data_IF_209559097294
#
_entry.id   IF_209559097294
#
_cell.length_a   1.000
_cell.length_b   1.000
_cell.length_c   1.000
_cell.angle_alpha   90.00
_cell.angle_beta   90.00
_cell.angle_gamma   90.00
#
_symmetry.space_group_name_H-M   'P 1'
#
loop_
_entity.id
_entity.type
_entity.pdbx_description
1 polymer ?
#
# COMPACT_ATOMS: atom_id res chain seq x y z
N UNK A 1 23.21 3.85 6.71
CA UNK A 1 23.15 5.14 5.83
C UNK A 1 22.57 4.82 4.21
N UNK A 2 22.87 3.98 3.44
CA UNK A 2 22.57 3.86 2.27
C UNK A 2 21.17 3.18 2.22
N UNK A 3 20.47 2.49 3.34
CA UNK A 3 19.15 2.27 2.56
C UNK A 3 18.57 3.28 3.13
N UNK A 4 18.50 4.29 4.41
CA UNK A 4 17.64 5.87 4.38
C UNK A 4 17.69 5.92 3.01
N UNK A 5 19.01 6.12 2.45
CA UNK A 5 19.18 6.94 1.10
C UNK A 5 17.86 6.40 -0.24
N UNK A 6 18.17 5.45 -0.15
CA UNK A 6 17.29 4.35 -1.14
C UNK A 6 15.79 4.71 -0.78
N UNK A 7 15.48 5.01 0.50
CA UNK A 7 13.87 5.00 1.21
C UNK A 7 13.70 6.24 0.45
N UNK A 8 14.42 7.36 0.84
CA UNK A 8 14.10 8.88 0.66
C UNK A 8 14.03 9.31 -1.28
N UNK A 9 14.80 8.57 -2.03
CA UNK A 9 14.98 8.58 -3.49
C UNK A 9 13.79 8.01 -4.04
N UNK A 10 12.82 7.33 -3.43
CA UNK A 10 11.41 6.68 -3.12
C UNK A 10 10.61 8.04 -3.77
N UNK A 11 10.55 8.93 -2.93
CA UNK A 11 9.59 10.32 -2.92
C UNK A 11 9.66 10.97 -4.26
N UNK A 12 10.91 11.45 -4.65
CA UNK A 12 11.31 11.72 -5.88
C UNK A 12 10.64 11.25 -7.28
N UNK A 13 11.36 9.99 -7.02
CA UNK A 13 10.14 8.78 -7.93
C UNK A 13 8.83 8.38 -8.32
N UNK A 14 8.70 8.46 -6.94
CA UNK A 14 6.92 8.74 -6.81
C UNK A 14 6.45 10.24 -8.00
N UNK A 15 7.25 10.96 -7.42
CA UNK A 15 6.83 12.22 -7.86
C UNK A 15 6.84 12.38 -9.63
N UNK A 16 7.78 11.84 -10.14
CA UNK A 16 8.39 11.91 -11.50
C UNK A 16 6.92 10.68 -12.09
N UNK A 17 6.99 9.21 -11.74
CA UNK A 17 5.66 8.96 -11.57
C UNK A 17 4.45 9.30 -12.35
N UNK A 18 4.69 10.09 -11.10
CA UNK A 18 2.81 10.66 -11.18
C UNK A 18 2.77 11.65 -12.33
N UNK A 19 3.83 12.75 -12.58
CA UNK A 19 4.06 13.78 -13.39
C UNK A 19 4.29 12.64 -14.66
N UNK A 20 5.10 11.83 -15.10
CA UNK A 20 4.59 11.10 -16.36
C UNK A 20 3.10 10.57 -16.28
N UNK A 21 2.39 10.00 -15.41
CA UNK A 21 0.96 9.61 -15.52
C UNK A 21 0.36 10.52 -16.54
N UNK A 22 0.26 11.94 -16.28
CA UNK A 22 -0.81 12.80 -15.94
C UNK A 22 -0.11 13.44 -16.99
N UNK A 23 1.04 14.18 -17.61
CA UNK A 23 1.46 15.00 -18.35
C UNK A 23 2.16 13.97 -19.29
N UNK A 24 2.86 13.52 -19.10
CA UNK A 24 3.57 12.81 -20.18
C UNK A 24 2.89 12.01 -21.27
N UNK A 25 3.95 12.25 -22.62
CA UNK A 25 3.13 12.29 -23.86
C UNK A 25 3.39 10.62 -23.89
N UNK A 26 2.63 9.74 -25.15
CA UNK A 26 2.30 8.36 -24.69
C UNK A 26 3.70 7.77 -24.40
N UNK A 27 4.32 7.54 -25.19
CA UNK A 27 6.08 7.32 -25.35
C UNK A 27 6.36 7.22 -24.13
N UNK A 28 6.49 8.43 -23.52
CA UNK A 28 7.30 8.48 -21.95
C UNK A 28 6.14 7.44 -21.01
N UNK A 29 4.92 8.30 -21.33
CA UNK A 29 3.88 6.33 -20.37
C UNK A 29 4.23 5.18 -20.56
N UNK A 30 4.74 5.29 -21.29
CA UNK A 30 5.11 3.80 -21.79
C UNK A 30 6.34 3.06 -20.65
N UNK A 31 7.64 4.40 -20.63
CA UNK A 31 8.84 3.98 -20.22
C UNK A 31 8.27 3.79 -18.30
N UNK A 32 7.17 5.18 -18.20
CA UNK A 32 6.76 5.13 -16.95
C UNK A 32 6.49 4.22 -16.24
N UNK A 33 5.71 3.10 -17.08
CA UNK A 33 5.54 1.97 -16.86
C UNK A 33 6.76 1.22 -16.00
N UNK A 34 7.81 0.88 -16.72
CA UNK A 34 9.10 0.32 -16.23
C UNK A 34 9.60 1.22 -14.73
N UNK A 35 9.25 2.60 -14.86
CA UNK A 35 10.08 3.70 -13.77
C UNK A 35 8.79 3.34 -12.79
N UNK A 36 7.91 2.86 -12.49
CA UNK A 36 6.94 2.91 -11.66
C UNK A 36 7.06 1.66 -11.05
N UNK A 37 7.39 0.28 -12.01
CA UNK A 37 7.50 -0.79 -11.65
C UNK A 37 8.75 -1.00 -10.55
N UNK A 38 9.78 -0.44 -11.23
CA UNK A 38 11.17 0.05 -10.58
C UNK A 38 11.05 0.58 -9.08
N UNK A 39 10.00 1.61 -9.13
CA UNK A 39 9.96 2.46 -8.04
C UNK A 39 9.49 1.52 -6.78
N UNK A 40 8.30 0.48 -7.01
CA UNK A 40 7.57 -0.40 -6.26
C UNK A 40 8.43 -1.51 -5.73
N UNK A 41 9.80 -2.02 -6.61
CA UNK A 41 10.47 -3.12 -6.25
C UNK A 41 11.67 -2.78 -4.91
N UNK A 42 12.33 -1.25 -5.60
CA UNK A 42 13.15 -0.38 -4.78
C UNK A 42 12.65 -1.09 -2.86
N UNK A 43 11.54 -1.09 -2.77
CA UNK A 43 11.11 -1.51 -1.40
C UNK A 43 11.56 -2.97 -0.85
N UNK A 44 11.91 -4.08 -1.72
CA UNK A 44 12.42 -4.67 -1.47
C UNK A 44 13.80 -5.11 -1.36
N UNK A 45 14.16 -4.03 -2.18
CA UNK A 45 16.01 -3.96 -2.25
C UNK A 45 15.96 -3.34 -1.37
N UNK A 46 16.13 -2.19 -0.80
CA UNK A 46 16.29 -1.66 0.51
C UNK A 46 15.94 -2.26 2.18
N UNK A 47 14.98 -3.01 2.12
CA UNK A 47 14.53 -4.23 3.13
C UNK A 47 15.86 -5.04 2.81
N UNK A 48 16.31 -5.49 2.04
CA UNK A 48 17.23 -6.57 1.33
C UNK A 48 18.70 -5.87 1.74
N UNK A 49 18.70 -4.81 1.66
CA UNK A 49 20.21 -3.98 1.49
C UNK A 49 20.21 -4.11 3.33
N UNK A 50 19.24 -3.37 4.41
CA UNK A 50 19.39 -3.37 5.55
C UNK A 50 19.72 -4.63 6.17
N UNK A 51 19.12 -5.75 5.85
CA UNK A 51 19.42 -6.92 6.40
C UNK A 51 20.78 -7.49 6.28
N UNK A 52 20.95 -7.30 5.19
CA UNK A 52 22.52 -7.68 4.59
C UNK A 52 23.91 -6.48 5.23
N UNK A 53 23.64 -5.37 5.55
CA UNK A 53 24.87 -4.77 6.10
C UNK A 53 24.11 -4.38 7.30
N UNK A 54 23.61 -4.72 8.26
CA UNK A 54 23.13 -5.12 9.45
C UNK A 54 22.69 -3.33 9.96
N UNK A 55 22.26 -2.73 9.08
CA UNK A 55 22.13 -1.34 9.56
C UNK A 55 20.30 -0.90 9.59
N UNK A 56 19.57 -1.91 10.70
CA UNK A 56 18.45 -1.90 10.76
C UNK A 56 18.01 -0.67 11.42
N UNK A 57 17.84 0.34 11.58
CA UNK A 57 17.28 1.55 12.35
C UNK A 57 15.95 1.65 12.21
N UNK A 58 15.43 2.57 13.52
CA UNK A 58 13.92 2.61 13.99
C UNK A 58 13.38 3.45 13.15
N UNK A 59 14.44 4.53 12.72
CA UNK A 59 14.01 5.65 12.27
C UNK A 59 13.77 4.85 10.64
N UNK A 60 14.85 4.46 9.64
CA UNK A 60 14.62 3.48 8.45
C UNK A 60 13.88 3.06 8.31
N UNK A 61 12.76 2.08 9.46
CA UNK A 61 11.88 1.50 9.03
C UNK A 61 10.75 1.89 9.48
N UNK A 62 10.48 2.98 10.22
CA UNK A 62 9.37 4.23 10.35
C UNK A 62 9.39 4.79 8.52
N UNK A 63 10.54 4.80 9.00
CA UNK A 63 10.51 5.61 6.88
C UNK A 63 9.90 4.85 5.61
N UNK A 64 10.26 3.49 6.03
CA UNK A 64 9.98 2.61 4.89
C UNK A 64 8.57 2.12 5.02
N UNK A 65 8.00 2.34 6.04
CA UNK A 65 6.12 2.12 6.19
C UNK A 65 6.10 3.24 5.77
N UNK A 66 6.06 4.68 6.23
CA UNK A 66 5.94 5.93 5.50
C UNK A 66 6.09 5.73 3.99
N UNK A 67 6.93 5.87 2.80
CA UNK A 67 7.03 5.39 1.79
C UNK A 67 6.13 4.28 1.21
N UNK A 68 5.94 3.73 1.67
CA UNK A 68 5.22 1.83 1.03
C UNK A 68 3.75 2.87 1.13
N UNK A 69 3.41 3.82 2.05
CA UNK A 69 2.35 3.83 2.57
C UNK A 69 1.48 5.01 1.42
N UNK A 70 2.47 5.79 1.28
CA UNK A 70 2.53 6.86 0.28
C UNK A 70 2.53 6.90 -1.44
N UNK A 71 3.13 5.45 -1.38
CA UNK A 71 3.06 5.06 -2.97
C UNK A 71 1.91 4.24 -3.09
N UNK A 72 0.80 3.43 -2.26
CA UNK A 72 0.19 3.15 -2.22
C UNK A 72 -1.03 4.17 -2.20
N UNK A 73 -1.29 4.79 -1.58
CA UNK A 73 -2.40 5.90 -1.09
C UNK A 73 -2.26 6.67 -2.57
N UNK A 74 -1.22 7.01 -2.55
CA UNK A 74 -0.98 8.42 -3.82
C UNK A 74 -1.96 7.79 -5.26
N UNK A 75 -0.84 6.38 -5.48
CA UNK A 75 -0.75 5.59 -6.69
C UNK A 75 -2.33 5.69 -7.09
N UNK A 76 -3.37 5.18 -5.98
CA UNK A 76 -5.08 4.49 -5.87
C UNK A 76 -5.39 5.89 -6.39
N UNK A 77 -5.55 7.14 -5.63
CA UNK A 77 -6.20 8.29 -5.69
C UNK A 77 -5.67 9.01 -7.04
N UNK A 78 -4.35 8.79 -7.79
CA UNK A 78 -4.05 9.39 -8.94
C UNK A 78 -5.20 8.12 -10.18
N UNK A 79 -4.88 6.57 -9.84
CA UNK A 79 -6.11 6.16 -10.72
C UNK A 79 -6.88 6.69 -11.02
N UNK A 80 -8.02 6.88 -9.62
CA UNK A 80 -9.30 7.34 -9.62
C UNK A 80 -9.34 8.68 -10.14
N UNK A 81 -8.54 9.43 -9.91
CA UNK A 81 -8.50 10.62 -10.94
C UNK A 81 -8.80 11.20 -12.11
N UNK A 82 -7.94 10.11 -13.06
CA UNK A 82 -7.67 9.19 -14.10
C UNK A 82 -9.38 8.92 -14.83
N UNK A 83 -10.06 8.37 -13.99
CA UNK A 83 -10.87 7.50 -14.17
C UNK A 83 -11.12 6.22 -14.59
N UNK A 84 -9.60 5.60 -14.38
CA UNK A 84 -8.99 4.18 -14.74
C UNK A 84 -9.84 3.28 -13.42
N UNK A 85 -10.32 3.95 -12.45
CA UNK A 85 -10.77 3.31 -11.48
C UNK A 85 -12.12 3.86 -10.40
N UNK A 86 -12.89 3.22 -10.06
CA UNK A 86 -13.71 3.71 -8.95
C UNK A 86 -13.29 4.63 -7.80
N UNK A 87 -13.67 5.08 -7.59
CA UNK A 87 -13.56 6.38 -6.21
C UNK A 87 -13.69 5.77 -5.51
N UNK A 88 -14.44 4.84 -5.12
CA UNK A 88 -14.66 3.54 -3.95
C UNK A 88 -13.68 3.18 -3.32
N UNK A 89 -12.64 2.22 -4.40
CA UNK A 89 -11.01 1.75 -4.07
C UNK A 89 -10.23 3.03 -3.49
N UNK A 90 -9.83 3.54 -3.71
CA UNK A 90 -8.78 5.08 -3.13
C UNK A 90 -9.37 4.71 -1.33
N UNK A 91 -10.81 5.08 -1.84
CA UNK A 91 -11.39 5.68 -0.39
C UNK A 91 -11.69 4.49 0.84
N UNK A 92 -11.81 3.03 0.31
CA UNK A 92 -12.02 1.97 1.21
C UNK A 92 -10.15 1.85 1.77
N UNK A 93 -9.05 1.62 0.92
CA UNK A 93 -7.81 1.73 1.03
C UNK A 93 -7.53 2.78 2.60
N UNK A 94 -7.58 4.07 1.75
CA UNK A 94 -7.67 5.42 3.00
C UNK A 94 -8.20 4.98 4.43
N UNK A 95 -9.41 4.72 4.39
CA UNK A 95 -10.10 4.44 5.59
C UNK A 95 -9.20 3.01 6.37
N UNK A 96 -9.55 2.07 5.57
CA UNK A 96 -9.11 0.50 6.68
C UNK A 96 -7.38 0.93 6.60
N UNK A 97 -6.55 1.98 6.36
CA UNK A 97 -5.35 1.54 6.47
C UNK A 97 -4.90 2.63 7.48
N UNK A 98 -5.74 3.79 7.90
CA UNK A 98 -5.93 4.76 8.54
C UNK A 98 -6.14 4.14 10.08
N UNK A 99 -7.28 3.53 10.02
CA UNK A 99 -8.03 2.79 11.13
C UNK A 99 -6.93 1.74 11.99
N UNK A 100 -6.44 1.03 10.44
CA UNK A 100 -5.13 0.21 10.85
C UNK A 100 -3.95 0.65 12.46
N UNK A 101 -3.50 1.42 11.42
CA UNK A 101 -3.05 2.14 12.23
C UNK A 101 -2.63 3.19 13.15
N UNK A 102 -3.96 3.82 13.45
CA UNK A 102 -4.86 4.41 14.71
C UNK A 102 -4.89 3.34 15.51
N UNK A 103 -4.89 1.98 15.41
CA UNK A 103 -4.94 1.27 16.47
C UNK A 103 -4.20 0.17 16.79
N UNK A 104 -3.20 0.32 15.76
CA UNK A 104 -1.92 -0.33 16.30
C UNK A 104 -0.78 0.80 17.56
N UNK A 105 -1.41 2.34 16.79
CA UNK A 105 -0.49 3.10 17.77
C UNK A 105 -0.97 3.24 19.27
N UNK A 106 -2.20 2.72 19.55
CA UNK A 106 -2.68 3.09 20.23
C UNK A 106 -2.30 1.31 21.67
N UNK A 107 -2.05 0.15 20.78
CA UNK A 107 -1.53 -0.54 21.38
C UNK A 107 0.07 -0.87 21.68
N UNK A 108 0.83 0.42 21.31
CA UNK A 108 1.68 0.68 21.35
C UNK A 108 2.27 1.53 22.51
N UNK A 109 1.16 2.70 22.81
CA UNK A 109 1.50 3.21 23.96
C UNK A 109 1.20 2.74 25.19
N UNK A 110 0.39 1.19 25.22
CA UNK A 110 0.60 1.06 26.64
C UNK A 110 1.18 -0.22 27.33
N UNK A 111 2.57 -0.52 26.26
CA UNK A 111 3.52 -1.70 26.67
C UNK A 111 3.32 -2.71 26.35
N UNK A 112 2.44 -3.11 25.83
CA UNK A 112 2.29 -4.35 25.63
C UNK A 112 2.89 -4.94 24.07
N UNK A 113 3.67 -5.78 24.33
CA UNK A 113 4.25 -6.95 22.96
C UNK A 113 3.62 -6.96 22.34
N UNK A 114 3.78 -6.28 20.59
CA UNK A 114 2.97 -6.50 19.23
C UNK A 114 2.73 -8.30 19.40
N UNK A 115 3.66 -9.02 19.75
CA UNK A 115 3.31 -10.42 19.52
C UNK A 115 2.72 -11.48 20.45
N UNK A 116 2.73 -10.91 21.49
CA UNK A 116 1.88 -11.77 22.72
C UNK A 116 0.23 -12.06 22.83
N UNK A 117 0.07 -11.91 21.99
CA UNK A 117 -1.33 -11.70 21.83
C UNK A 117 -2.28 -12.41 20.80
N UNK A 118 -1.99 -13.53 20.25
CA UNK A 118 -2.75 -13.58 19.06
C UNK A 118 -3.00 -15.41 19.17
N UNK A 119 -4.15 -15.88 20.14
CA UNK A 119 -4.71 -16.73 20.17
C UNK A 119 -5.71 -17.74 19.26
N UNK A 120 -6.35 -17.38 17.93
CA UNK A 120 -6.87 -17.53 17.37
C UNK A 120 -6.45 -18.06 16.05
N UNK A 121 -6.74 -19.24 15.26
CA UNK A 121 -5.85 -19.39 14.18
C UNK A 121 -6.11 -18.68 12.77
N UNK A 122 -6.93 -18.57 12.58
CA UNK A 122 -8.04 -17.20 11.62
C UNK A 122 -6.76 -15.83 12.04
N UNK A 123 -7.15 -15.51 13.08
CA UNK A 123 -6.02 -14.10 13.17
C UNK A 123 -4.71 -13.98 12.81
N UNK A 124 -4.16 -15.10 13.40
CA UNK A 124 -2.47 -16.11 12.44
C UNK A 124 -2.26 -16.19 11.20
N UNK A 125 -3.31 -16.61 10.55
CA UNK A 125 -3.27 -17.14 9.05
C UNK A 125 -3.60 -15.52 8.24
N UNK A 126 -4.39 -14.80 8.97
CA UNK A 126 -4.54 -13.67 8.16
C UNK A 126 -3.86 -12.64 8.44
N UNK A 127 -2.50 -12.30 9.69
CA UNK A 127 -2.28 -11.60 9.86
C UNK A 127 -0.64 -12.08 9.35
N UNK A 128 -0.56 -13.10 9.82
CA UNK A 128 0.74 -13.95 9.94
C UNK A 128 1.35 -14.29 8.60
N UNK A 129 0.61 -15.15 7.65
CA UNK A 129 0.92 -16.11 6.44
C UNK A 129 1.57 -14.93 5.40
N UNK A 130 2.63 -15.74 5.26
CA UNK A 130 3.35 -14.91 4.24
C UNK A 130 2.92 -14.78 3.03
N UNK A 131 1.89 -16.11 2.56
CA UNK A 131 1.18 -16.16 1.39
C UNK A 131 0.13 -14.76 1.03
N UNK A 132 -0.74 -14.03 2.16
CA UNK A 132 -1.50 -12.92 2.33
C UNK A 132 -1.10 -11.68 1.87
N UNK A 133 0.63 -11.94 2.60
CA UNK A 133 1.80 -10.42 2.44
C UNK A 133 1.69 -10.54 0.45
N UNK A 134 2.56 -11.60 0.28
CA UNK A 134 2.90 -12.09 -1.01
C UNK A 134 2.17 -11.47 -2.24
N UNK A 135 0.63 -12.27 -1.50
CA UNK A 135 -0.56 -12.52 -2.56
C UNK A 135 -0.93 -10.88 -2.84
N UNK A 136 -1.18 -10.15 -1.98
CA UNK A 136 -1.69 -8.67 -1.88
C UNK A 136 -0.57 -7.90 -2.73
N UNK A 137 0.89 -8.23 -2.60
CA UNK A 137 1.89 -7.37 -3.07
C UNK A 137 2.23 -7.69 -4.78
N UNK A 138 1.62 -8.82 -4.95
CA UNK A 138 2.09 -9.13 -6.19
C UNK A 138 0.53 -8.45 -6.82
N UNK A 139 -0.58 -8.66 -6.67
CA UNK A 139 -1.95 -8.34 -7.06
C UNK A 139 -1.94 -6.66 -7.22
N UNK A 140 -1.82 -5.45 -6.22
CA UNK A 140 -1.42 -4.56 -5.88
C UNK A 140 -0.26 -3.74 -7.33
N UNK A 141 0.91 -4.45 -7.07
CA UNK A 141 1.97 -4.15 -8.46
C UNK A 141 1.64 -4.68 -9.80
N UNK A 142 0.79 -5.41 -10.35
CA UNK A 142 0.52 -5.93 -11.21
C UNK A 142 -0.46 -4.64 -11.73
N UNK A 143 -1.58 -4.39 -11.04
CA UNK A 143 -2.85 -3.68 -10.70
C UNK A 143 -2.45 -1.82 -11.41
N UNK A 144 -1.10 -1.72 -10.04
CA UNK A 144 -0.46 -0.09 -10.80
C UNK A 144 -0.14 -0.16 -11.90
N UNK A 145 0.95 -1.11 -12.20
CA UNK A 145 1.90 -1.34 -13.68
C UNK A 145 0.76 -1.63 -14.90
N UNK A 146 -0.24 -2.18 -14.56
CA UNK A 146 -1.51 -2.64 -15.48
C UNK A 146 -2.34 -1.36 -15.86
N UNK A 147 -2.47 -0.74 -14.65
CA UNK A 147 -3.27 0.58 -14.95
C UNK A 147 -2.27 1.99 -15.80
N UNK A 148 -0.80 1.72 -15.30
CA UNK A 148 -0.18 2.73 -15.94
C UNK A 148 -0.12 2.41 -17.59
N UNK A 149 -0.38 1.21 -17.77
CA UNK A 149 -0.16 0.52 -18.86
C UNK A 149 -1.30 0.78 -19.71
N UNK A 150 -2.33 0.58 -19.16
CA UNK A 150 -3.95 1.04 -19.49
C UNK A 150 -3.99 2.70 -20.00
N UNK A 151 -3.29 3.29 -19.39
CA UNK A 151 -2.95 5.23 -19.08
C UNK A 151 -2.25 5.53 -20.47
N UNK A 152 -1.45 4.46 -20.68
CA UNK A 152 -0.19 5.07 -21.86
C UNK A 152 -0.68 4.52 -23.19
N UNK A 153 -1.60 3.30 -23.37
CA UNK A 153 -2.10 2.43 -24.73
C UNK A 153 -3.40 3.14 -24.98
N UNK A 154 -4.28 4.12 -24.31
CA UNK A 154 -4.93 5.15 -24.46
C UNK A 154 -4.90 6.64 -25.49
N UNK A 155 -3.22 6.85 -25.11
CA UNK A 155 -2.58 7.99 -25.60
C UNK A 155 -2.13 7.15 -26.90
N UNK A 156 -2.48 6.18 -27.69
CA UNK A 156 -2.34 5.60 -29.31
C UNK A 156 -3.54 6.01 -29.84
N UNK A 157 -3.74 6.27 -31.40
CA UNK A 157 -4.35 6.24 -32.21
C UNK A 157 -5.78 5.26 -32.46
N UNK A 158 -6.97 5.76 -32.70
CA UNK A 158 -7.80 4.82 -32.34
C UNK A 158 -8.04 3.81 -34.16
N UNK A 159 -8.19 2.71 -33.61
CA UNK A 159 -7.96 1.52 -34.64
C UNK A 159 -6.65 0.61 -34.61
N UNK A 160 -5.34 1.44 -33.83
CA UNK A 160 -4.43 0.47 -33.45
C UNK A 160 -4.76 -0.81 -32.45
N UNK A 161 -4.57 -1.82 -33.01
CA UNK A 161 -4.64 -3.26 -32.13
C UNK A 161 -3.89 -3.29 -30.58
N UNK A 162 -3.72 -1.83 -30.20
CA UNK A 162 -3.20 -1.74 -28.78
C UNK A 162 -4.24 -1.04 -28.37
N UNK A 163 -5.12 -0.03 -29.20
CA UNK A 163 -6.55 0.90 -28.10
C UNK A 163 -7.44 0.12 -28.15
N UNK A 164 -7.35 -0.67 -28.96
CA UNK A 164 -8.87 -1.73 -29.57
C UNK A 164 -8.40 -2.67 -28.07
N UNK A 165 -7.23 -2.97 -27.44
CA UNK A 165 -7.42 -3.90 -25.96
C UNK A 165 -7.76 -3.49 -24.87
N UNK A 166 -7.41 -2.09 -24.80
CA UNK A 166 -7.45 -1.22 -23.66
C UNK A 166 -9.37 -1.62 -23.05
N UNK A 167 -10.07 -2.03 -23.62
CA UNK A 167 -11.52 -2.03 -22.77
C UNK A 167 -11.38 -3.62 -22.43
N UNK A 168 -10.67 -4.49 -22.83
CA UNK A 168 -10.47 -5.59 -22.30
C UNK A 168 -9.76 -5.72 -21.00
N UNK A 169 -8.56 -5.18 -21.35
CA UNK A 169 -7.49 -4.80 -20.33
C UNK A 169 -8.14 -4.30 -19.07
N UNK A 170 -8.79 -3.19 -18.88
CA UNK A 170 -9.91 -2.51 -18.10
C UNK A 170 -10.31 -3.55 -17.41
N UNK A 171 -11.23 -4.33 -17.83
CA UNK A 171 -11.95 -5.03 -17.55
C UNK A 171 -11.56 -5.81 -16.33
N UNK A 172 -10.18 -6.37 -16.83
CA UNK A 172 -9.47 -7.56 -16.13
C UNK A 172 -8.79 -6.63 -15.12
N UNK A 173 -7.88 -5.45 -15.24
CA UNK A 173 -7.49 -4.57 -14.18
C UNK A 173 -8.80 -3.88 -13.13
N UNK A 174 -9.61 -3.66 -13.40
CA UNK A 174 -10.81 -3.42 -12.25
C UNK A 174 -11.53 -4.50 -11.85
N UNK A 175 -11.00 -5.81 -11.80
CA UNK A 175 -11.55 -7.19 -11.50
C UNK A 175 -10.32 -7.37 -10.28
N UNK A 176 -9.02 -7.23 -10.69
CA UNK A 176 -7.37 -7.37 -10.20
C UNK A 176 -7.43 -6.32 -9.15
N UNK A 177 -7.99 -4.47 -9.46
CA UNK A 177 -8.36 -4.08 -8.36
C UNK A 177 -9.22 -3.99 -6.87
N UNK A 178 -10.14 -4.61 -7.03
CA UNK A 178 -11.29 -5.06 -6.39
C UNK A 178 -10.61 -6.21 -5.67
N UNK A 179 -9.81 -6.97 -6.12
CA UNK A 179 -8.80 -7.96 -5.70
C UNK A 179 -8.10 -7.48 -4.81
N UNK A 180 -7.05 -6.89 -5.12
CA UNK A 180 -6.55 -6.01 -4.00
C UNK A 180 -7.05 -5.21 -3.21
N UNK A 181 -8.03 -4.78 -3.09
CA UNK A 181 -9.32 -4.04 -1.86
C UNK A 181 -9.46 -4.75 -1.03
N UNK A 182 -9.92 -6.45 -1.64
CA UNK A 182 -10.47 -7.40 -0.88
C UNK A 182 -9.23 -8.43 -0.06
N UNK A 183 -8.19 -8.29 -0.64
CA UNK A 183 -7.23 -8.43 0.40
C UNK A 183 -6.71 -7.60 1.50
N UNK A 184 -6.60 -6.42 1.18
CA UNK A 184 -6.30 -5.03 2.21
C UNK A 184 -7.42 -4.94 2.95
N UNK A 185 -8.87 -5.30 2.87
CA UNK A 185 -9.40 -5.58 4.08
C UNK A 185 -9.60 -6.74 4.96
N UNK A 186 -9.62 -7.85 4.42
CA UNK A 186 -9.26 -9.29 5.03
C UNK A 186 -8.17 -9.19 6.41
N UNK A 187 -7.07 -8.42 5.51
CA UNK A 187 -5.52 -8.46 6.73
C UNK A 187 -5.38 -7.25 7.39
N UNK A 188 -6.33 -6.12 7.17
CA UNK A 188 -6.93 -5.08 8.55
C UNK A 188 -7.97 -5.26 9.64
N UNK A 189 -9.21 -6.03 9.34
CA UNK A 189 -10.03 -6.88 9.94
C UNK A 189 -9.84 -7.47 11.05
N UNK A 190 -8.53 -8.38 11.17
CA UNK A 190 -8.54 -8.87 12.54
C UNK A 190 -7.74 -7.92 13.59
N UNK A 191 -6.95 -6.62 12.64
CA UNK A 191 -6.42 -5.93 13.97
C UNK A 191 -7.62 -5.14 14.25
N UNK A 192 -8.86 -4.83 13.35
CA UNK A 192 -10.05 -3.94 14.21
C UNK A 192 -10.69 -4.49 15.02
N UNK A 193 -10.86 -5.74 15.15
CA UNK A 193 -11.75 -6.12 15.58
C UNK A 193 -11.20 -6.36 16.83
N UNK A 194 -9.81 -7.02 16.95
CA UNK A 194 -10.00 -7.40 18.22
C UNK A 194 -9.49 -6.04 19.28
N UNK A 195 -8.93 -4.53 18.38
CA UNK A 195 -8.75 -3.64 18.93
C UNK A 195 -10.40 -3.25 19.52
N UNK A 196 -11.54 -2.83 18.64
CA UNK A 196 -12.12 -3.07 19.04
C UNK A 196 -12.81 -3.78 20.50
N UNK A 197 -12.88 -5.07 20.53
CA UNK A 197 -13.10 -5.82 21.90
C UNK A 197 -12.31 -5.49 23.00
N UNK A 198 -10.82 -5.37 22.95
CA UNK A 198 -10.25 -4.65 23.59
C UNK A 198 -10.91 -3.78 24.28
N UNK A 199 -10.52 -2.71 23.66
CA UNK A 199 -10.93 -1.32 24.62
C UNK A 199 -12.44 -0.75 24.38
N UNK A 200 -13.74 -1.63 23.70
CA UNK A 200 -15.53 -1.39 24.31
C UNK A 200 -15.56 -1.82 25.50
N UNK A 201 -15.06 -3.00 25.89
CA UNK A 201 -15.24 -4.56 26.85
C UNK A 201 -14.28 -3.79 28.28
N UNK A 202 -13.46 -2.16 28.26
CA UNK A 202 -12.59 -2.09 29.59
C UNK A 202 -13.02 -0.53 29.86
N UNK A 203 -13.81 -0.05 31.30
CA UNK A 203 -14.27 1.32 31.23
C UNK A 203 -13.09 1.81 31.42
N UNK A 204 -12.45 3.05 30.95
CA UNK A 204 -11.93 3.64 31.04
C UNK A 204 -11.10 4.13 32.45
N UNK A 205 -10.27 3.73 33.29
CA UNK A 205 -10.17 3.98 34.31
C UNK A 205 -9.03 5.61 33.94
N UNK A 206 -9.93 6.75 34.65
CA UNK A 206 -9.53 8.14 34.66
C UNK A 206 -8.12 8.10 35.41
N UNK A 207 -7.41 8.55 34.69
CA UNK A 207 -5.61 9.27 35.10
C UNK A 207 -6.17 9.77 36.60
N UNK A 208 -5.40 8.48 37.55
CA UNK A 208 -5.38 8.82 39.01
C UNK A 208 -5.58 10.51 39.23
N UNK A 209 -7.00 10.87 40.47
CA UNK A 209 -6.55 11.98 41.21
C UNK A 209 -5.02 12.00 41.96
N UNK A 210 -4.25 12.53 41.31
CA UNK A 210 -3.02 13.08 42.68
C UNK A 210 -4.10 13.23 43.88
N UNK A 211 -3.74 12.49 44.96
CA UNK A 211 -3.94 13.02 46.13
C UNK A 211 -2.66 13.79 46.53
N UNK A 212 -3.07 14.89 46.47
CA UNK A 212 -2.52 15.71 47.69
C UNK A 212 -2.91 15.60 49.31
#
# INVERSE_FOLDING_TARGET
>A
MLANWITISRFPLLLISVLILYFGPTTLRLAGVGLLFLGLMLDTVDGMVARRTGQTSLFGGVLDIAADRTYELVLWVCFADLRLIPVAIPLIIIARTTLTDAFRSIGVGQGTAPFAQHRTALGRFLVGSTWMRTGYAITKTTTFCGLALAQAFLGFPAGTRVAAAVPTMMAVLHVTAWLAVTFCVFRGLPVIIRSLRNYWATPTQAPGAVVE
#
